data_IF_615462865301
#
_entry.id   IF_615462865301
#
_cell.length_a   1.000
_cell.length_b   1.000
_cell.length_c   1.000
_cell.angle_alpha   90.00
_cell.angle_beta   90.00
_cell.angle_gamma   90.00
#
_symmetry.space_group_name_H-M   'P 1'
#
loop_
_entity.id
_entity.type
_entity.pdbx_description
1 polymer ?
#
# COMPACT_ATOMS: atom_id res chain seq x y z
N UNK A 1 12.70 8.88 18.72
CA UNK A 1 11.73 7.51 18.61
C UNK A 1 10.50 7.97 17.84
N UNK A 2 10.03 7.69 16.69
CA UNK A 2 9.33 8.42 15.77
C UNK A 2 8.14 7.28 16.47
N UNK A 3 7.04 7.72 17.21
CA UNK A 3 6.06 6.62 17.58
C UNK A 3 5.09 6.67 16.31
N UNK A 4 4.79 4.77 15.94
CA UNK A 4 3.61 5.07 14.83
C UNK A 4 2.69 5.98 14.92
N UNK A 5 2.15 6.16 16.22
CA UNK A 5 0.74 6.72 16.18
C UNK A 5 0.65 8.39 16.04
N UNK A 6 2.46 8.76 16.49
CA UNK A 6 2.48 9.73 15.55
C UNK A 6 2.65 10.22 14.23
N UNK A 7 3.00 9.48 13.64
CA UNK A 7 3.30 9.27 12.01
C UNK A 7 1.87 9.38 11.64
N UNK A 8 0.47 8.11 11.95
CA UNK A 8 -0.71 8.73 11.51
C UNK A 8 -1.06 9.85 12.01
N UNK A 9 -1.07 10.97 13.16
CA UNK A 9 -1.66 12.24 13.43
C UNK A 9 -1.05 12.77 12.31
N UNK A 10 -0.16 12.66 11.59
CA UNK A 10 0.46 13.42 10.50
C UNK A 10 -0.87 13.52 9.12
N UNK A 11 -1.52 12.44 9.07
CA UNK A 11 -2.01 12.54 7.71
C UNK A 11 -1.89 11.40 7.18
N UNK A 12 -0.52 10.40 7.62
CA UNK A 12 -0.55 9.65 6.65
C UNK A 12 -1.43 7.97 7.05
N UNK A 13 -1.41 6.30 6.24
CA UNK A 13 -1.81 6.03 6.61
C UNK A 13 -1.08 4.55 6.44
N UNK A 14 -1.28 3.74 6.91
CA UNK A 14 -0.86 2.04 7.04
C UNK A 14 -1.92 1.26 6.34
N UNK A 15 -1.41 0.96 4.65
CA UNK A 15 -1.94 -0.11 4.32
C UNK A 15 -1.69 -1.51 4.31
N UNK A 16 -2.33 -2.23 4.76
CA UNK A 16 -2.54 -3.44 5.00
C UNK A 16 -3.08 -4.64 4.23
N UNK A 17 -2.38 -6.07 3.53
CA UNK A 17 -3.09 -6.82 2.91
C UNK A 17 -4.30 -7.15 3.54
N UNK A 18 -5.20 -8.43 2.92
CA UNK A 18 -6.07 -8.92 3.55
C UNK A 18 -5.96 -10.13 4.91
N UNK A 19 -4.94 -10.15 5.28
CA UNK A 19 -3.88 -11.18 6.40
C UNK A 19 -3.38 -9.90 7.30
N UNK A 20 -3.74 -8.40 7.64
CA UNK A 20 -3.57 -7.48 8.25
C UNK A 20 -1.39 -7.68 8.09
N UNK A 21 -1.22 -7.68 7.22
CA UNK A 21 0.49 -7.18 6.83
C UNK A 21 0.27 -6.32 6.33
N UNK A 22 1.24 -5.34 6.42
CA UNK A 22 1.57 -4.12 6.11
C UNK A 22 2.21 -3.87 4.78
N UNK A 23 1.58 -2.97 3.80
CA UNK A 23 2.13 -3.07 2.23
C UNK A 23 3.92 -2.15 2.51
N UNK A 24 4.31 -2.29 2.29
CA UNK A 24 5.81 -1.67 2.12
C UNK A 24 6.39 -1.50 0.72
N UNK A 25 5.84 -1.78 -0.66
CA UNK A 25 6.23 -2.01 -1.99
C UNK A 25 4.92 -1.63 -2.67
N UNK A 26 5.11 -1.20 -4.03
CA UNK A 26 3.77 -0.75 -4.69
C UNK A 26 3.32 -2.02 -5.68
N UNK A 27 4.42 -2.85 -6.05
CA UNK A 27 4.12 -4.10 -6.73
C UNK A 27 4.04 -5.69 -5.93
N UNK A 28 4.07 -5.07 -4.05
CA UNK A 28 3.25 -6.36 -3.57
C UNK A 28 1.67 -6.03 -3.74
N UNK A 29 1.47 -5.21 -4.35
CA UNK A 29 0.09 -5.30 -4.58
C UNK A 29 -0.48 -5.58 -6.22
N UNK A 30 -1.49 -5.45 -6.30
CA UNK A 30 -2.61 -6.14 -7.95
C UNK A 30 -3.08 -5.00 -8.17
N UNK A 31 -3.25 -4.42 -9.19
CA UNK A 31 -4.84 -3.69 -9.59
C UNK A 31 -5.99 -4.84 -9.80
N UNK A 32 -7.59 -4.08 -8.88
CA UNK A 32 -8.39 -4.95 -8.34
C UNK A 32 -7.91 -5.14 -7.19
N UNK A 33 -6.77 -5.35 -6.40
CA UNK A 33 -6.64 -6.04 -4.54
C UNK A 33 -7.23 -4.93 -3.72
N UNK A 34 -8.27 -6.05 -2.69
CA UNK A 34 -9.18 -5.22 -1.70
C UNK A 34 -7.54 -4.93 -0.82
N UNK A 35 -7.76 -3.38 -0.19
CA UNK A 35 -6.54 -3.71 1.30
C UNK A 35 -7.24 -2.62 2.30
N UNK A 36 -6.59 -2.62 3.66
CA UNK A 36 -7.15 -1.54 4.18
C UNK A 36 -6.25 -0.24 4.89
N UNK A 37 -6.38 0.32 4.74
CA UNK A 37 -5.90 1.65 4.88
C UNK A 37 -6.21 1.79 6.36
N UNK A 38 -5.68 1.92 7.34
CA UNK A 38 -5.43 2.56 9.08
C UNK A 38 -4.88 3.74 8.94
N UNK A 39 -5.81 4.93 9.77
CA UNK A 39 -5.73 5.92 10.29
C UNK A 39 -5.10 6.55 11.46
N UNK A 40 -5.32 7.32 11.28
CA UNK A 40 -5.14 7.82 12.61
C UNK A 40 -6.46 7.84 14.07
N UNK A 41 -7.65 7.89 13.24
CA UNK A 41 -8.56 7.21 13.38
C UNK A 41 -9.40 6.56 12.89
N UNK A 42 -10.24 5.50 12.90
CA UNK A 42 -10.71 4.22 11.82
C UNK A 42 -10.14 3.60 10.71
N UNK A 43 -10.51 3.57 9.78
CA UNK A 43 -10.03 2.18 9.04
C UNK A 43 -10.77 2.61 7.61
N UNK A 44 -10.47 2.60 6.26
CA UNK A 44 -10.95 2.50 5.25
C UNK A 44 -10.89 1.23 4.28
N UNK A 45 -11.75 0.22 4.07
CA UNK A 45 -11.48 -0.24 2.50
C UNK A 45 -11.27 0.13 1.07
N UNK A 46 -10.25 0.00 1.18
CA UNK A 46 -9.67 0.18 -0.41
C UNK A 46 -9.33 -0.52 -1.37
N UNK A 47 -9.63 -0.34 -2.59
CA UNK A 47 -9.06 -0.93 -4.20
C UNK A 47 -7.89 -0.06 -4.74
N UNK A 48 -6.91 -1.23 -4.68
CA UNK A 48 -6.02 -0.65 -5.90
C UNK A 48 -6.36 -0.53 -7.26
N UNK A 49 -6.34 0.76 -7.51
CA UNK A 49 -6.63 0.87 -8.99
C UNK A 49 -5.61 0.46 -10.18
N UNK A 50 -4.12 0.92 -9.99
CA UNK A 50 -2.85 0.58 -10.27
C UNK A 50 -1.52 0.69 -8.98
N UNK A 51 -0.95 0.07 -9.17
CA UNK A 51 0.22 -0.08 -8.99
C UNK A 51 1.95 0.57 -9.26
N UNK A 52 1.15 1.12 -10.57
CA UNK A 52 2.55 2.00 -11.31
C UNK A 52 3.74 1.40 -11.04
N UNK A 53 3.69 0.16 -11.23
CA UNK A 53 4.92 -0.60 -11.46
C UNK A 53 4.75 -0.88 -13.18
N UNK A 54 6.08 -0.38 -13.83
CA UNK A 54 5.82 -0.53 -15.26
C UNK A 54 6.64 -2.00 -15.36
N UNK A 55 5.58 -2.69 -15.82
CA UNK A 55 6.59 -4.39 -16.15
C UNK A 55 8.05 -4.30 -16.77
N UNK A 56 8.82 -4.24 -15.87
CA UNK A 56 9.95 -4.41 -16.33
C UNK A 56 9.89 -5.92 -17.23
N UNK A 57 9.42 -6.03 -18.78
CA UNK A 57 9.95 -6.80 -19.32
C UNK A 57 10.75 -6.14 -20.42
N UNK A 58 12.16 -6.58 -19.50
CA UNK A 58 13.50 -6.79 -20.25
C UNK A 58 13.64 -6.53 -21.62
N UNK A 59 13.95 -5.47 -22.69
CA UNK A 59 14.05 -5.72 -23.62
C UNK A 59 15.19 -6.52 -23.79
N UNK A 60 15.13 -7.99 -24.03
CA UNK A 60 16.28 -8.99 -23.98
C UNK A 60 16.26 -9.11 -25.95
N UNK A 61 16.31 -7.27 -26.31
CA UNK A 61 16.36 -7.50 -28.10
C UNK A 61 17.14 -6.66 -28.36
N UNK A 62 18.10 -6.38 -28.44
CA UNK A 62 19.27 -5.42 -29.17
C UNK A 62 20.00 -5.84 -28.86
#
# INVERSE_FOLDING_TARGET
MVSPLATLGRGYSILLDERGRAIRDAGQTQPGQRLKARLAEGELEVRVEDNHRTPVTLSLLD
#
